data_IF_406912913743
#
_entry.id   IF_406912913743
#
_cell.length_a   1.000
_cell.length_b   1.000
_cell.length_c   1.000
_cell.angle_alpha   90.00
_cell.angle_beta   90.00
_cell.angle_gamma   90.00
#
_symmetry.space_group_name_H-M   'P 1'
#
loop_
_entity.id
_entity.type
_entity.pdbx_description
1 polymer ?
#
# COMPACT_ATOMS: atom_id res chain seq x y z
N UNK A 1 -59.84 15.50 -37.45
CA UNK A 1 -60.76 16.43 -36.57
C UNK A 1 -60.02 16.01 -35.34
N UNK A 2 -59.62 16.86 -34.45
CA UNK A 2 -59.80 16.97 -33.11
C UNK A 2 -58.54 15.59 -32.13
N UNK A 3 -57.44 16.34 -32.01
CA UNK A 3 -57.57 17.63 -30.64
C UNK A 3 -55.96 17.58 -29.56
N UNK A 4 -55.74 18.47 -29.37
CA UNK A 4 -54.23 18.49 -28.54
C UNK A 4 -55.07 18.63 -27.51
N UNK A 5 -54.52 17.77 -26.76
CA UNK A 5 -54.78 18.17 -24.60
C UNK A 5 -52.97 18.16 -24.03
N UNK A 6 -52.45 19.62 -24.12
CA UNK A 6 -51.78 19.97 -22.94
C UNK A 6 -52.53 19.58 -21.78
N UNK A 7 -51.40 19.41 -20.89
CA UNK A 7 -51.40 18.77 -19.30
C UNK A 7 -50.30 19.65 -18.92
N UNK A 8 -50.02 20.78 -18.20
CA UNK A 8 -49.36 21.29 -17.25
C UNK A 8 -49.59 20.64 -16.26
N UNK A 9 -48.49 20.35 -15.57
CA UNK A 9 -48.68 19.89 -14.09
C UNK A 9 -47.24 20.74 -13.48
N UNK A 10 -47.68 21.81 -12.93
CA UNK A 10 -46.91 22.55 -11.80
C UNK A 10 -46.58 22.00 -10.54
N UNK A 11 -45.20 20.86 -10.75
CA UNK A 11 -45.28 20.83 -9.29
C UNK A 11 -44.23 21.90 -8.73
N UNK A 12 -44.74 22.56 -7.69
CA UNK A 12 -43.93 23.30 -6.65
C UNK A 12 -43.05 22.16 -5.76
N UNK A 13 -41.73 21.63 -5.74
CA UNK A 13 -41.18 20.96 -4.47
C UNK A 13 -40.52 22.72 -3.84
N UNK A 14 -40.72 22.68 -2.15
CA UNK A 14 -40.17 23.54 -1.89
C UNK A 14 -38.52 23.11 -1.49
N UNK A 15 -37.53 23.59 -1.90
CA UNK A 15 -35.91 23.94 -1.18
C UNK A 15 -36.07 23.78 0.12
N UNK A 16 -35.99 23.30 0.71
CA UNK A 16 -35.99 22.51 2.20
C UNK A 16 -34.39 23.03 2.04
N UNK A 17 -33.31 23.86 2.68
CA UNK A 17 -32.37 24.14 3.11
C UNK A 17 -32.11 23.79 4.22
N UNK A 18 -31.53 22.44 3.96
CA UNK A 18 -30.58 21.89 5.30
C UNK A 18 -29.88 22.77 6.31
N UNK A 19 -29.77 22.92 7.78
CA UNK A 19 -28.74 23.71 7.75
C UNK A 19 -27.39 23.07 7.90
N UNK A 20 -26.69 23.59 7.24
CA UNK A 20 -24.78 23.01 7.25
C UNK A 20 -24.58 23.31 8.86
N UNK A 21 -24.55 22.17 9.47
CA UNK A 21 -23.79 22.19 10.32
C UNK A 21 -22.41 22.18 10.46
N UNK A 22 -21.75 23.19 10.89
CA UNK A 22 -20.24 23.70 10.56
C UNK A 22 -19.77 22.57 11.70
N UNK A 23 -19.39 21.95 10.90
CA UNK A 23 -18.06 20.74 11.94
C UNK A 23 -16.84 21.81 12.33
N UNK A 24 -16.92 22.29 13.54
CA UNK A 24 -16.11 23.30 14.03
C UNK A 24 -14.84 21.74 13.97
N UNK A 25 -14.00 22.38 13.12
CA UNK A 25 -12.41 21.50 13.38
C UNK A 25 -11.92 21.97 14.71
N UNK A 26 -12.08 21.70 16.02
CA UNK A 26 -11.12 22.07 16.68
C UNK A 26 -10.09 21.36 16.65
N UNK A 27 -8.99 21.76 17.17
CA UNK A 27 -7.70 20.92 17.20
C UNK A 27 -8.00 20.02 18.40
N UNK A 28 -7.83 18.66 17.76
CA UNK A 28 -7.88 17.32 18.67
C UNK A 28 -6.59 17.47 19.14
N UNK A 29 -6.26 18.45 20.19
CA UNK A 29 -5.79 18.06 21.11
C UNK A 29 -5.26 16.47 21.48
N UNK A 30 -4.20 16.22 21.05
CA UNK A 30 -3.76 14.53 21.82
C UNK A 30 -3.54 14.75 22.82
N UNK A 31 -4.36 13.73 23.60
CA UNK A 31 -4.02 13.48 24.86
C UNK A 31 -3.80 12.11 24.72
N UNK A 32 -2.51 12.31 24.97
CA UNK A 32 -1.43 11.32 25.95
C UNK A 32 -2.06 10.56 26.60
N UNK A 33 -3.03 9.65 25.92
CA UNK A 33 -2.78 8.03 27.31
C UNK A 33 -1.97 7.55 27.54
N UNK A 34 -0.86 8.36 28.65
CA UNK A 34 -0.25 7.86 29.21
C UNK A 34 -1.12 6.76 30.15
N UNK A 35 -1.01 5.48 29.95
CA UNK A 35 -1.99 4.38 30.95
C UNK A 35 -1.02 4.64 31.50
N UNK A 36 -1.63 5.12 32.87
CA UNK A 36 -1.27 5.13 34.49
C UNK A 36 -1.12 3.41 34.47
N UNK A 37 -0.29 3.13 35.17
CA UNK A 37 -0.23 1.48 34.99
C UNK A 37 -0.33 1.06 36.31
N UNK A 38 -1.86 0.86 36.95
CA UNK A 38 -2.45 0.43 37.61
C UNK A 38 -2.40 -0.72 38.04
N UNK A 39 -0.79 -0.88 38.42
CA UNK A 39 -0.16 -2.16 38.81
C UNK A 39 0.52 -1.54 40.27
N UNK A 40 0.39 -2.61 41.66
CA UNK A 40 1.02 -2.21 42.40
C UNK A 40 2.31 -2.85 42.21
N UNK A 41 3.72 -2.42 41.85
CA UNK A 41 4.72 -2.89 42.09
C UNK A 41 5.02 -3.66 43.14
N UNK A 42 4.87 -5.04 44.18
CA UNK A 42 5.38 -5.67 44.85
C UNK A 42 6.43 -6.26 43.83
N UNK A 43 7.75 -5.75 43.83
CA UNK A 43 8.69 -6.27 43.53
C UNK A 43 10.12 -5.46 44.35
N UNK A 44 10.85 -6.54 44.33
CA UNK A 44 12.42 -6.24 45.59
C UNK A 44 12.92 -5.21 45.42
N UNK A 45 13.20 -4.39 46.60
CA UNK A 45 14.05 -3.66 47.16
C UNK A 45 15.57 -3.54 46.78
N UNK A 46 16.35 -3.70 45.80
CA UNK A 46 17.47 -3.67 45.31
C UNK A 46 17.77 -3.02 43.94
N UNK A 47 19.11 -2.18 43.86
CA UNK A 47 19.29 -1.43 43.20
C UNK A 47 20.44 -2.20 41.87
N UNK A 48 19.57 -3.53 41.72
CA UNK A 48 20.23 -4.56 40.61
C UNK A 48 18.86 -4.31 39.34
N UNK A 49 19.97 -3.52 38.29
CA UNK A 49 19.10 -3.34 37.16
C UNK A 49 18.66 -5.17 36.54
N UNK A 50 17.39 -5.10 36.15
CA UNK A 50 17.16 -6.08 35.54
C UNK A 50 17.67 -6.95 34.20
N UNK A 51 18.96 -7.52 34.52
CA UNK A 51 19.23 -8.00 32.91
C UNK A 51 18.81 -8.54 31.74
N UNK A 52 17.31 -8.97 32.46
CA UNK A 52 16.46 -10.04 31.58
C UNK A 52 15.16 -9.46 31.09
N UNK A 53 15.36 -8.06 30.89
CA UNK A 53 14.68 -6.66 30.75
C UNK A 53 14.51 -6.81 28.72
N UNK A 54 13.16 -7.56 28.13
CA UNK A 54 13.30 -7.44 26.32
C UNK A 54 13.61 -5.87 26.61
N UNK A 55 14.73 -5.32 26.06
CA UNK A 55 14.64 -4.07 25.21
C UNK A 55 13.45 -3.48 24.52
N UNK A 56 13.09 -1.94 24.75
CA UNK A 56 12.20 -1.47 24.66
C UNK A 56 12.47 -1.48 22.98
N UNK A 57 12.10 -1.88 21.77
CA UNK A 57 12.18 -1.59 20.29
C UNK A 57 11.88 -0.92 19.69
N UNK A 58 11.42 0.11 20.27
CA UNK A 58 10.72 1.59 19.81
C UNK A 58 11.90 2.56 19.96
N UNK A 59 12.92 2.64 19.44
CA UNK A 59 14.03 3.60 19.51
C UNK A 59 13.06 5.31 18.97
N UNK A 60 12.36 5.04 18.56
CA UNK A 60 11.65 6.64 18.24
C UNK A 60 10.37 6.51 17.76
N UNK A 61 9.54 7.95 17.94
CA UNK A 61 8.44 7.99 17.09
C UNK A 61 8.10 7.52 15.99
N UNK A 62 9.21 7.60 15.27
CA UNK A 62 8.98 7.56 13.60
C UNK A 62 9.63 5.58 13.39
N UNK A 63 10.23 5.22 14.17
CA UNK A 63 10.41 4.05 13.56
C UNK A 63 9.70 2.95 13.59
N UNK A 64 9.10 2.26 12.89
CA UNK A 64 8.20 1.55 12.13
C UNK A 64 8.21 0.40 13.67
N UNK A 65 7.89 -0.50 14.12
CA UNK A 65 7.92 -1.84 14.94
C UNK A 65 6.54 -2.54 14.15
N UNK A 66 7.85 -3.78 14.14
CA UNK A 66 7.46 -5.44 13.62
C UNK A 66 6.33 -5.79 14.39
N UNK A 67 5.00 -6.02 13.39
CA UNK A 67 4.06 -6.41 14.38
C UNK A 67 4.04 -7.76 15.06
N UNK A 68 5.23 -8.52 14.38
CA UNK A 68 5.84 -10.06 14.89
C UNK A 68 7.06 -10.30 14.89
N UNK A 69 7.42 -10.11 16.37
CA UNK A 69 9.09 -10.34 16.25
C UNK A 69 9.52 -11.66 16.72
N UNK A 70 9.97 -12.02 15.34
CA UNK A 70 10.35 -13.49 15.35
C UNK A 70 11.52 -13.87 16.88
N UNK A 71 11.57 -14.53 17.37
CA UNK A 71 12.51 -14.58 18.87
C UNK A 71 13.48 -15.53 18.96
N UNK A 72 13.16 -16.32 17.87
CA UNK A 72 14.29 -17.43 17.45
C UNK A 72 13.38 -19.32 18.14
N UNK A 73 12.20 -18.65 18.60
CA UNK A 73 11.59 -20.00 20.00
C UNK A 73 10.87 -20.75 18.80
N UNK A 74 10.81 -20.65 17.19
CA UNK A 74 10.12 -21.19 16.49
C UNK A 74 11.15 -22.49 15.92
N UNK A 75 10.19 -23.72 15.69
CA UNK A 75 10.96 -24.94 15.13
C UNK A 75 11.93 -25.13 14.13
N UNK A 76 11.54 -23.89 13.27
CA UNK A 76 12.79 -23.99 12.08
C UNK A 76 13.47 -22.25 12.18
N UNK A 77 14.67 -22.02 12.48
CA UNK A 77 15.27 -20.66 12.62
C UNK A 77 14.65 -19.84 11.74
N UNK A 78 14.55 -18.58 11.80
CA UNK A 78 13.69 -18.06 10.81
C UNK A 78 15.38 -17.11 10.68
N UNK A 79 15.52 -16.69 8.95
CA UNK A 79 16.31 -16.03 8.41
C UNK A 79 16.87 -14.55 9.35
N UNK A 80 15.04 -13.97 9.84
CA UNK A 80 15.29 -12.96 10.52
C UNK A 80 16.42 -12.91 11.63
N UNK A 81 16.00 -13.88 12.24
CA UNK A 81 17.95 -13.78 13.05
C UNK A 81 18.53 -13.85 13.21
N UNK A 82 18.96 -14.44 12.47
CA UNK A 82 20.15 -15.09 11.11
C UNK A 82 20.79 -14.13 11.03
N UNK A 83 20.07 -13.20 9.76
CA UNK A 83 20.72 -12.02 8.75
C UNK A 83 21.58 -10.99 9.38
N UNK A 84 21.63 -10.88 10.60
CA UNK A 84 22.23 -9.64 10.93
C UNK A 84 21.59 -8.04 10.48
N UNK A 85 19.88 -8.35 9.78
CA UNK A 85 19.36 -7.00 9.38
C UNK A 85 19.09 -6.44 10.62
N UNK A 86 18.62 -4.83 10.19
CA UNK A 86 18.50 -4.34 11.11
C UNK A 86 16.92 -4.44 11.66
N UNK A 87 16.77 -4.84 12.85
CA UNK A 87 14.80 -5.26 13.13
C UNK A 87 14.04 -4.02 12.39
N UNK A 88 14.36 -2.81 12.29
CA UNK A 88 13.73 -1.83 11.44
C UNK A 88 13.41 -2.09 10.02
N UNK A 89 14.00 -3.00 9.44
CA UNK A 89 13.82 -3.54 8.14
C UNK A 89 12.38 -4.74 7.89
N UNK A 90 12.44 -5.25 9.50
CA UNK A 90 11.44 -6.72 9.55
C UNK A 90 9.66 -5.29 10.13
N UNK A 91 9.66 -4.29 10.07
CA UNK A 91 8.99 -3.24 10.75
C UNK A 91 8.20 -2.88 8.92
N UNK A 92 8.68 -3.27 8.16
CA UNK A 92 8.93 -2.50 6.84
C UNK A 92 7.46 -3.38 5.78
N UNK A 93 6.32 -2.92 5.26
CA UNK A 93 5.66 -4.18 4.37
C UNK A 93 6.34 -3.92 3.27
N UNK A 94 6.52 -5.14 3.03
CA UNK A 94 6.83 -5.65 1.65
C UNK A 94 6.03 -5.54 0.45
N UNK A 95 5.93 -5.24 -0.70
CA UNK A 95 4.87 -5.51 -1.83
C UNK A 95 5.28 -6.55 -2.80
N UNK A 96 4.79 -7.16 -3.14
CA UNK A 96 5.02 -8.78 -4.14
C UNK A 96 4.27 -8.10 -5.03
N UNK A 97 4.81 -8.38 -6.78
CA UNK A 97 4.16 -7.62 -7.67
C UNK A 97 4.47 -8.23 -9.18
N UNK A 98 3.67 -8.45 -9.79
CA UNK A 98 4.43 -8.21 -11.31
C UNK A 98 4.45 -7.06 -12.00
N UNK A 99 5.46 -6.15 -12.43
CA UNK A 99 5.59 -5.01 -12.84
C UNK A 99 4.73 -4.91 -14.45
N UNK A 100 3.47 -4.10 -14.22
CA UNK A 100 2.54 -3.61 -14.86
C UNK A 100 3.08 -3.60 -16.48
N UNK A 101 2.72 -3.59 -17.40
CA UNK A 101 2.99 -3.72 -18.50
C UNK A 101 3.14 -1.92 -19.12
N UNK A 102 4.17 -1.50 -19.00
CA UNK A 102 3.79 0.34 -19.58
C UNK A 102 2.99 0.28 -20.93
N UNK A 103 2.51 1.51 -20.40
CA UNK A 103 1.81 1.63 -21.87
C UNK A 103 2.50 2.86 -22.93
N UNK A 104 3.80 2.97 -22.69
CA UNK A 104 4.75 3.75 -23.79
C UNK A 104 5.46 2.64 -24.89
N UNK A 105 4.89 1.39 -24.51
CA UNK A 105 5.90 0.26 -25.13
C UNK A 105 4.79 -0.76 -25.46
N UNK A 106 5.24 -1.56 -26.10
CA UNK A 106 4.39 -2.56 -26.45
C UNK A 106 4.60 -4.08 -26.04
N UNK A 107 5.89 -4.30 -25.72
CA UNK A 107 7.21 -5.35 -25.13
C UNK A 107 6.30 -5.49 -23.59
N UNK A 108 6.45 -7.42 -23.72
CA UNK A 108 5.87 -7.77 -22.29
C UNK A 108 6.96 -8.66 -21.30
N UNK A 109 8.04 -8.00 -21.45
CA UNK A 109 9.37 -8.97 -20.80
C UNK A 109 9.38 -8.52 -19.62
N UNK A 110 9.36 -7.37 -18.93
CA UNK A 110 9.34 -7.17 -17.31
C UNK A 110 8.51 -7.96 -16.50
N UNK A 111 7.18 -7.76 -17.26
CA UNK A 111 6.03 -8.38 -16.17
C UNK A 111 5.81 -10.19 -16.25
N UNK A 112 6.77 -10.95 -16.66
CA UNK A 112 7.07 -12.09 -16.56
C UNK A 112 7.47 -12.73 -15.04
N UNK A 113 8.43 -11.88 -14.62
CA UNK A 113 8.87 -12.06 -12.78
C UNK A 113 8.18 -11.52 -11.81
N UNK A 114 8.02 -12.09 -10.65
CA UNK A 114 8.01 -11.76 -9.61
C UNK A 114 8.63 -10.59 -8.98
N UNK A 115 8.39 -9.14 -8.56
CA UNK A 115 9.11 -8.36 -7.91
C UNK A 115 8.73 -8.13 -6.48
N UNK A 116 9.65 -8.51 -5.61
CA UNK A 116 9.47 -7.73 -4.08
C UNK A 116 10.58 -6.18 -4.24
N UNK A 117 9.76 -5.63 -3.63
CA UNK A 117 10.01 -3.90 -3.61
C UNK A 117 9.16 -3.39 -1.84
N UNK A 118 10.55 -3.04 -0.98
CA UNK A 118 9.96 -2.30 0.20
C UNK A 118 9.30 -1.20 0.07
N UNK A 119 8.20 -0.91 1.09
CA UNK A 119 7.38 -0.22 1.44
C UNK A 119 8.29 1.58 1.17
N UNK A 120 8.07 2.68 0.84
CA UNK A 120 8.21 4.01 1.28
C UNK A 120 8.72 4.50 2.57
N UNK A 121 9.59 4.58 3.13
CA UNK A 121 9.49 5.61 4.92
C UNK A 121 8.68 6.51 4.35
N UNK A 122 7.99 6.90 5.62
CA UNK A 122 7.02 8.09 5.82
C UNK A 122 8.12 9.65 6.10
N UNK A 123 9.48 8.96 6.78
CA UNK A 123 10.19 9.77 6.61
C UNK A 123 12.12 9.63 6.67
N UNK A 124 12.03 10.41 5.55
CA UNK A 124 13.79 9.65 5.05
C UNK A 124 13.84 9.02 3.80
N UNK A 125 12.50 8.82 2.89
CA UNK A 125 12.73 8.46 2.02
C UNK A 125 13.23 9.58 0.96
N UNK A 126 13.19 10.85 0.81
CA UNK A 126 13.66 11.81 -0.29
C UNK A 126 13.81 13.38 0.34
N UNK A 127 14.57 14.04 0.08
CA UNK A 127 14.55 15.25 0.68
C UNK A 127 15.77 15.79 -0.16
N UNK A 128 15.58 17.54 -0.35
CA UNK A 128 16.70 18.28 -1.20
C UNK A 128 18.30 18.64 -0.50
N UNK A 129 19.07 18.20 -1.13
CA UNK A 129 20.11 18.95 -0.30
C UNK A 129 20.22 19.89 -0.22
N UNK A 130 20.28 20.86 0.87
CA UNK A 130 20.49 22.01 0.73
C UNK A 130 21.92 22.98 0.22
N UNK A 131 22.98 22.05 -0.09
CA UNK A 131 23.92 22.96 -0.87
C UNK A 131 23.94 22.63 -2.31
N UNK A 132 23.35 21.79 -3.06
CA UNK A 132 23.70 21.34 -4.40
C UNK A 132 22.03 21.23 -5.34
N UNK A 133 21.37 20.77 -4.05
CA UNK A 133 19.77 20.28 -5.04
C UNK A 133 19.56 19.27 -5.17
N UNK A 134 20.61 17.80 -4.62
CA UNK A 134 20.28 16.64 -5.20
C UNK A 134 19.33 16.55 -4.06
N UNK A 135 18.67 14.84 -4.56
CA UNK A 135 17.84 14.07 -4.03
C UNK A 135 18.47 13.63 -2.86
N UNK A 136 18.93 13.40 -1.69
CA UNK A 136 19.25 12.64 -0.63
C UNK A 136 17.89 11.79 -0.25
N UNK A 137 18.48 10.29 0.81
CA UNK A 137 17.84 9.62 1.34
C UNK A 137 18.45 9.32 2.22
N UNK A 138 17.44 8.85 3.72
CA UNK A 138 18.34 7.93 4.08
C UNK A 138 17.76 6.54 4.38
N UNK A 139 17.24 6.12 3.18
CA UNK A 139 16.42 4.87 3.10
C UNK A 139 17.14 4.00 2.42
N UNK A 140 17.65 3.00 3.17
CA UNK A 140 18.87 2.33 2.98
C UNK A 140 18.49 0.78 1.42
N UNK A 141 16.76 0.60 1.91
CA UNK A 141 16.37 -0.19 1.00
C UNK A 141 15.72 0.34 -0.48
N UNK A 142 15.57 1.89 -0.52
CA UNK A 142 15.10 1.87 -1.54
C UNK A 142 15.32 2.06 -3.35
N UNK A 143 16.85 1.35 -3.25
CA UNK A 143 16.96 1.13 -4.23
C UNK A 143 17.33 -0.47 -4.51
N UNK A 144 16.39 -1.23 -3.95
CA UNK A 144 16.71 -2.98 -3.69
C UNK A 144 15.28 -3.46 -4.00
N UNK A 145 15.57 -4.21 -5.28
CA UNK A 145 14.34 -4.68 -5.39
C UNK A 145 15.07 -6.65 -5.65
N UNK A 146 13.88 -7.49 -5.41
CA UNK A 146 14.01 -8.95 -5.43
C UNK A 146 13.23 -9.39 -6.54
N UNK A 147 14.14 -9.94 -7.53
CA UNK A 147 12.93 -11.28 -8.44
C UNK A 147 13.24 -12.50 -8.34
N UNK A 148 11.78 -13.03 -8.36
CA UNK A 148 10.99 -13.82 -7.92
C UNK A 148 10.81 -14.90 -9.39
N UNK A 149 10.80 -16.39 -9.71
CA UNK A 149 10.06 -16.84 -10.70
C UNK A 149 8.56 -17.17 -10.42
N UNK A 150 8.32 -17.58 -8.89
CA UNK A 150 6.70 -17.98 -8.67
C UNK A 150 6.26 -16.69 -7.41
N UNK A 151 5.17 -16.40 -7.32
CA UNK A 151 4.42 -15.96 -6.05
C UNK A 151 5.09 -16.36 -4.91
N UNK A 152 4.83 -17.70 -5.18
CA UNK A 152 5.16 -18.44 -3.64
C UNK A 152 6.26 -18.20 -3.05
N UNK A 153 7.29 -18.59 -3.71
CA UNK A 153 8.81 -18.42 -3.40
C UNK A 153 9.21 -16.91 -3.00
N UNK A 154 7.99 -15.65 -3.79
CA UNK A 154 8.41 -14.43 -2.93
C UNK A 154 8.13 -14.42 -1.65
N UNK A 155 6.37 -15.26 -1.13
CA UNK A 155 5.65 -15.27 -0.08
C UNK A 155 6.79 -15.75 1.03
N UNK A 156 7.25 -17.22 0.72
CA UNK A 156 8.35 -17.56 1.00
C UNK A 156 9.37 -17.14 1.53
N UNK A 157 10.16 -16.46 1.34
CA UNK A 157 10.95 -15.43 1.60
C UNK A 157 10.53 -14.46 2.80
N UNK A 158 9.54 -13.97 2.09
CA UNK A 158 9.10 -12.84 2.91
C UNK A 158 9.02 -12.99 4.00
N UNK A 159 7.98 -14.46 4.71
CA UNK A 159 7.66 -15.49 5.51
C UNK A 159 9.22 -15.58 6.35
N UNK A 160 9.97 -16.10 5.90
CA UNK A 160 11.19 -16.76 6.48
C UNK A 160 12.28 -15.20 7.19
N UNK A 161 11.86 -14.23 6.59
CA UNK A 161 12.47 -13.05 7.26
C UNK A 161 12.02 -12.03 7.58
N UNK A 162 10.69 -12.82 8.31
CA UNK A 162 9.80 -11.94 9.15
C UNK A 162 8.95 -10.52 8.47
N UNK A 163 9.23 -10.63 7.06
CA UNK A 163 8.48 -9.25 6.69
C UNK A 163 7.17 -9.06 6.41
N UNK A 164 6.11 -8.18 6.64
CA UNK A 164 5.20 -8.01 6.39
C UNK A 164 5.23 -7.69 4.96
N UNK A 165 4.34 -8.54 4.71
CA UNK A 165 4.03 -8.47 2.78
C UNK A 165 2.59 -8.31 2.24
N UNK A 166 2.47 -7.73 1.43
CA UNK A 166 0.94 -7.37 0.48
C UNK A 166 1.23 -7.66 -1.15
N UNK A 167 0.40 -8.89 -1.41
CA UNK A 167 0.50 -9.29 -2.51
C UNK A 167 -0.55 -8.48 -3.26
N UNK A 168 -0.21 -8.57 -4.55
CA UNK A 168 -0.96 -7.80 -5.43
C UNK A 168 -1.00 -8.02 -7.01
N UNK A 169 -2.03 -8.74 -7.05
CA UNK A 169 -2.37 -9.89 -8.10
C UNK A 169 -2.07 -8.82 -9.93
N UNK A 170 -1.29 -9.74 -10.90
CA UNK A 170 -1.08 -9.13 -11.75
C UNK A 170 -2.53 -8.93 -12.56
N UNK A 171 -2.91 -7.65 -13.37
CA UNK A 171 -4.24 -7.69 -13.55
C UNK A 171 -3.94 -8.28 -15.49
N UNK A 172 -4.22 -9.59 -16.20
CA UNK A 172 -4.40 -9.63 -17.00
C UNK A 172 -4.94 -8.77 -17.86
N UNK A 173 -4.77 -9.02 -19.82
CA UNK A 173 -5.42 -8.29 -20.98
C UNK A 173 -6.51 -9.27 -20.91
N UNK A 174 -7.95 -8.82 -21.64
CA UNK A 174 -8.75 -9.80 -21.44
C UNK A 174 -8.94 -10.22 -22.77
N UNK A 175 -8.55 -11.47 -23.34
CA UNK A 175 -8.41 -11.87 -24.79
C UNK A 175 -9.95 -11.42 -25.53
N UNK A 176 -9.85 -10.82 -26.47
CA UNK A 176 -11.19 -10.74 -27.20
C UNK A 176 -11.18 -10.61 -28.84
N UNK A 177 -11.78 -11.75 -29.80
CA UNK A 177 -11.16 -12.15 -31.00
C UNK A 177 -11.25 -10.78 -31.86
N UNK A 178 -10.29 -10.73 -32.68
CA UNK A 178 -10.12 -9.45 -33.87
C UNK A 178 -10.54 -10.17 -34.84
N UNK A 179 -11.04 -9.89 -35.99
CA UNK A 179 -11.47 -10.47 -37.45
C UNK A 179 -11.23 -8.97 -37.55
N UNK A 180 -10.42 -8.79 -39.23
CA UNK A 180 -9.81 -7.42 -40.03
C UNK A 180 -11.61 -7.60 -41.03
N UNK A 181 -11.99 -8.03 -40.73
CA UNK A 181 -13.77 -8.35 -41.97
C UNK A 181 -14.54 -7.38 -41.00
N UNK A 182 -14.28 -7.31 -39.78
CA UNK A 182 -15.37 -6.52 -38.76
C UNK A 182 -15.11 -5.46 -39.42
N UNK A 183 -13.97 -4.53 -40.34
CA UNK A 183 -14.21 -3.48 -40.21
C UNK A 183 -14.85 -2.90 -41.37
N UNK A 184 -14.99 -4.17 -42.21
CA UNK A 184 -16.08 -3.78 -43.64
C UNK A 184 -17.71 -4.18 -43.09
N UNK A 185 -17.92 -4.42 -42.29
CA UNK A 185 -19.63 -4.97 -42.44
C UNK A 185 -20.78 -4.36 -42.64
N UNK A 186 -21.53 -4.64 -43.58
CA UNK A 186 -22.79 -3.94 -44.17
C UNK A 186 -23.15 -3.77 -42.78
N UNK A 187 -24.17 -2.27 -42.84
CA UNK A 187 -24.92 -1.56 -42.19
C UNK A 187 -26.29 -0.89 -42.99
N UNK A 188 -27.60 -1.85 -42.50
CA UNK A 188 -28.24 -1.55 -43.47
C UNK A 188 -29.20 -0.33 -43.00
N UNK A 189 -28.96 0.44 -41.77
CA UNK A 189 -29.22 1.95 -40.83
C UNK A 189 -27.94 2.34 -40.85
N UNK A 190 -28.37 3.64 -40.53
CA UNK A 190 -27.49 5.01 -40.73
C UNK A 190 -25.98 4.73 -40.06
N UNK A 191 -24.93 4.86 -40.66
CA UNK A 191 -23.89 4.63 -39.85
C UNK A 191 -23.51 5.49 -38.93
N UNK A 192 -23.01 4.48 -37.58
CA UNK A 192 -22.99 5.23 -36.48
C UNK A 192 -21.63 6.16 -36.18
N UNK A 193 -20.22 5.97 -37.21
CA UNK A 193 -19.55 6.22 -37.46
C UNK A 193 -18.95 5.98 -38.69
N UNK A 194 -17.93 6.71 -39.61
CA UNK A 194 -16.62 6.25 -40.65
C UNK A 194 -15.64 5.92 -40.16
N UNK A 195 -15.64 4.63 -40.25
CA UNK A 195 -14.69 4.01 -40.14
C UNK A 195 -12.97 4.55 -40.89
N UNK A 196 -12.02 5.28 -40.71
CA UNK A 196 -11.15 5.69 -40.81
C UNK A 196 -10.01 3.88 -40.97
N UNK A 197 -8.86 3.85 -41.56
CA UNK A 197 -7.16 3.13 -41.55
C UNK A 197 -6.90 3.79 -40.62
#
# INVERSE_FOLDING_TARGET
>A
MAALRSQSAARMLRSAAAPRVALSAAPRRFQSNVTQASGTITGPVTSEPDYNIEADKATSTYTPVPRSVQNGSEEILPAAVISGAPMELQARTVRIYQEAKPATQSGDWRGRRWRMDWDILPKGHRWENPLIGWQSSGDFMQGTHINFSSKEDAIHFAEKQGYEYFVQEPNSRKFAPKAYANNFLYSARKLKHIRTK
#
